data_IF_026309046810
#
_entry.id   IF_026309046810
#
_cell.length_a   1.000
_cell.length_b   1.000
_cell.length_c   1.000
_cell.angle_alpha   90.00
_cell.angle_beta   90.00
_cell.angle_gamma   90.00
#
_symmetry.space_group_name_H-M   'P 1'
#
loop_
_entity.id
_entity.type
_entity.pdbx_description
1 polymer ?
#
# COMPACT_ATOMS: atom_id res chain seq x y z
N UNK A 1 47.89 4.73 -2.50
CA UNK A 1 46.76 4.97 -3.59
C UNK A 1 45.64 4.07 -2.92
N UNK A 2 44.30 4.87 -2.84
CA UNK A 2 43.20 4.41 -2.33
C UNK A 2 42.18 4.01 -3.69
N UNK A 3 41.99 2.86 -3.31
CA UNK A 3 40.75 2.24 -4.65
C UNK A 3 39.21 3.03 -4.29
N UNK A 4 39.07 3.68 -5.06
CA UNK A 4 37.43 4.24 -5.41
C UNK A 4 36.86 3.16 -5.63
N UNK A 5 36.04 2.65 -4.82
CA UNK A 5 35.06 1.57 -5.30
C UNK A 5 34.00 2.41 -5.72
N UNK A 6 33.79 2.40 -7.53
CA UNK A 6 32.87 2.85 -7.80
C UNK A 6 31.11 2.06 -7.72
N UNK A 7 30.59 2.53 -6.60
CA UNK A 7 29.23 2.89 -6.37
C UNK A 7 28.09 2.42 -7.85
N UNK A 8 28.53 1.20 -8.83
CA UNK A 8 27.32 0.91 -9.75
C UNK A 8 25.84 0.99 -9.34
N UNK A 9 25.34 2.56 -9.33
CA UNK A 9 23.98 2.09 -9.14
C UNK A 9 23.09 1.58 -10.56
N UNK A 10 22.95 0.32 -9.89
CA UNK A 10 21.92 -0.23 -10.88
C UNK A 10 20.29 0.26 -10.87
N UNK A 11 20.14 1.15 -11.27
CA UNK A 11 18.61 1.89 -11.30
C UNK A 11 17.66 1.27 -12.36
N UNK A 12 16.73 0.01 -11.72
CA UNK A 12 16.05 -1.14 -12.25
C UNK A 12 14.84 -0.23 -11.89
N UNK A 13 13.84 1.02 -12.92
CA UNK A 13 12.96 1.09 -12.96
C UNK A 13 11.90 -0.03 -13.46
N UNK A 14 11.60 -0.89 -12.95
CA UNK A 14 10.70 -1.79 -12.97
C UNK A 14 8.73 -0.74 -12.47
N UNK A 15 8.38 -0.24 -13.06
CA UNK A 15 7.32 0.25 -13.43
C UNK A 15 6.20 -1.46 -13.26
N UNK A 16 5.88 -1.51 -11.93
CA UNK A 16 4.41 -2.35 -11.91
C UNK A 16 3.39 -1.96 -12.26
N UNK A 17 3.09 -2.42 -13.07
CA UNK A 17 1.69 -2.43 -13.33
C UNK A 17 0.71 -1.61 -12.08
N UNK A 18 0.41 -0.79 -12.13
CA UNK A 18 -0.54 -0.48 -10.86
C UNK A 18 -2.02 -0.38 -11.59
N UNK A 19 -2.60 -1.23 -10.84
CA UNK A 19 -4.14 -1.57 -10.59
C UNK A 19 -4.97 -0.38 -11.20
N UNK A 20 -5.39 -0.43 -12.39
CA UNK A 20 -6.19 0.87 -13.47
C UNK A 20 -7.10 1.73 -12.24
N UNK A 21 -6.37 2.25 -11.25
CA UNK A 21 -7.22 3.45 -10.20
C UNK A 21 -6.62 3.56 -9.36
N UNK A 22 -5.26 3.27 -8.62
CA UNK A 22 -4.72 3.96 -7.73
C UNK A 22 -4.34 5.41 -7.72
N UNK A 23 -5.14 6.28 -7.39
CA UNK A 23 -4.60 7.59 -6.99
C UNK A 23 -3.28 7.84 -6.71
N UNK A 24 -2.27 6.81 -5.87
CA UNK A 24 -0.75 6.91 -5.54
C UNK A 24 0.32 5.81 -6.59
N UNK A 25 0.51 6.44 -7.10
CA UNK A 25 1.54 5.08 -7.95
C UNK A 25 3.17 5.02 -7.31
N UNK A 26 3.77 4.09 -8.06
CA UNK A 26 5.07 4.24 -7.44
C UNK A 26 5.88 4.52 -8.39
N UNK A 27 6.60 5.64 -8.54
CA UNK A 27 7.51 6.15 -9.79
C UNK A 27 8.37 5.97 -9.69
N UNK A 28 9.36 5.24 -8.49
CA UNK A 28 10.73 5.31 -9.23
C UNK A 28 11.07 4.19 -7.45
N UNK A 29 11.92 3.47 -7.44
CA UNK A 29 12.70 2.52 -6.78
C UNK A 29 14.61 2.16 -6.76
N UNK A 30 14.97 2.68 -5.58
CA UNK A 30 16.47 3.18 -5.93
C UNK A 30 16.64 1.43 -4.33
N UNK A 31 17.76 0.96 -4.50
CA UNK A 31 18.32 -0.28 -4.01
C UNK A 31 19.67 -0.04 -3.42
N UNK A 32 20.15 0.55 -2.33
CA UNK A 32 21.41 0.64 -2.24
C UNK A 32 21.75 -0.35 -1.00
N UNK A 33 23.05 -1.31 -1.03
CA UNK A 33 23.44 -1.94 0.48
C UNK A 33 24.09 -1.53 0.73
N UNK A 34 24.37 -1.34 2.41
CA UNK A 34 24.70 -0.57 3.41
C UNK A 34 25.22 -1.70 3.70
N UNK A 35 26.60 -1.66 3.99
CA UNK A 35 27.71 -3.18 4.69
C UNK A 35 28.58 -2.32 5.74
N UNK A 36 28.15 -2.48 6.68
CA UNK A 36 28.98 -2.37 8.50
C UNK A 36 29.60 -4.02 8.53
N UNK A 37 30.49 -3.43 9.44
CA UNK A 37 31.16 -4.23 10.65
C UNK A 37 30.56 -5.76 10.81
N UNK A 38 29.47 -5.46 11.34
CA UNK A 38 28.38 -6.20 11.61
C UNK A 38 27.47 -6.73 11.53
N UNK A 39 26.73 -5.87 9.93
CA UNK A 39 25.01 -6.35 9.54
C UNK A 39 25.59 -5.72 7.66
N UNK A 40 24.56 -6.20 7.27
CA UNK A 40 24.19 -6.23 5.93
C UNK A 40 22.82 -6.31 5.69
N UNK A 41 22.71 -4.89 5.16
CA UNK A 41 21.55 -4.22 4.84
C UNK A 41 20.96 -3.64 3.71
N UNK A 42 19.63 -3.38 3.46
CA UNK A 42 19.47 -2.83 2.10
C UNK A 42 18.75 -1.32 2.07
N UNK A 43 19.14 -0.23 1.92
CA UNK A 43 18.10 1.09 1.71
C UNK A 43 17.64 0.85 0.88
N UNK A 44 16.18 0.86 1.27
CA UNK A 44 15.08 1.12 -0.11
C UNK A 44 14.72 2.67 0.04
N UNK A 45 14.80 3.52 -1.40
CA UNK A 45 14.15 4.63 -1.39
C UNK A 45 12.96 4.45 -2.35
N UNK A 46 12.01 4.50 -2.47
CA UNK A 46 10.47 4.81 -2.93
C UNK A 46 10.16 5.81 -3.37
N UNK A 47 10.29 6.32 -4.55
CA UNK A 47 9.38 7.48 -5.18
C UNK A 47 7.79 7.52 -5.21
N UNK A 48 6.87 7.99 -4.30
CA UNK A 48 5.29 8.09 -4.36
C UNK A 48 5.12 9.02 -5.68
N UNK A 49 3.96 9.25 -6.22
CA UNK A 49 2.90 10.39 -7.33
C UNK A 49 1.51 10.11 -6.86
N UNK A 50 1.24 11.15 -6.51
CA UNK A 50 -0.53 11.24 -6.65
C UNK A 50 -0.41 12.13 -7.98
N UNK A 51 -1.36 10.53 -8.50
CA UNK A 51 -1.84 11.13 -10.05
C UNK A 51 -3.27 11.01 -10.25
N UNK A 52 -4.00 11.70 -8.99
CA UNK A 52 -5.24 12.18 -8.76
C UNK A 52 -5.14 13.16 -9.10
N UNK A 53 -6.47 13.99 -9.34
CA UNK A 53 -6.91 15.27 -9.54
C UNK A 53 -7.29 15.87 -7.49
N UNK A 54 -7.47 14.30 -6.62
CA UNK A 54 -7.71 15.01 -5.46
C UNK A 54 -6.37 14.78 -4.14
N UNK A 55 -6.86 15.65 -3.35
CA UNK A 55 -5.57 15.14 -2.80
C UNK A 55 -5.98 13.61 -1.11
N UNK A 56 -4.51 13.27 -1.28
CA UNK A 56 -4.02 12.24 -0.49
C UNK A 56 -3.94 12.52 0.81
N UNK A 57 -4.21 11.84 1.94
CA UNK A 57 -3.88 12.09 3.35
C UNK A 57 -3.12 11.11 4.01
N UNK A 58 -2.56 10.61 4.82
CA UNK A 58 -2.23 10.03 5.70
C UNK A 58 -1.78 8.75 5.09
N UNK A 59 -0.45 8.52 3.93
CA UNK A 59 -0.05 7.63 3.24
C UNK A 59 0.33 6.65 4.65
N UNK A 60 0.55 5.68 3.89
CA UNK A 60 1.02 4.03 4.89
C UNK A 60 1.44 3.67 3.14
N UNK A 61 2.64 2.91 3.27
CA UNK A 61 3.43 2.01 2.64
C UNK A 61 3.74 0.96 3.05
N UNK A 62 2.85 -0.54 2.91
CA UNK A 62 3.64 -2.11 3.21
C UNK A 62 4.05 -2.49 2.05
N UNK A 63 5.68 -2.65 2.23
CA UNK A 63 6.37 -3.49 1.10
C UNK A 63 6.52 -4.48 1.28
N UNK A 64 6.27 -5.51 0.92
CA UNK A 64 6.00 -7.02 0.50
C UNK A 64 7.44 -7.96 -0.28
N UNK A 65 8.13 -8.78 -0.02
CA UNK A 65 9.05 -9.45 -0.68
C UNK A 65 8.75 -10.72 -0.55
N UNK A 66 9.38 -11.00 -1.86
CA UNK A 66 8.82 -12.64 -2.17
C UNK A 66 9.66 -13.06 -2.63
N UNK A 67 9.95 -14.39 -2.52
CA UNK A 67 11.12 -15.46 -3.36
C UNK A 67 10.51 -15.69 -5.23
N UNK A 68 11.39 -16.85 -5.47
CA UNK A 68 11.27 -16.80 -6.82
C UNK A 68 9.50 -17.48 -7.10
N UNK A 69 9.36 -18.55 -5.92
CA UNK A 69 7.62 -19.72 -5.83
C UNK A 69 6.87 -18.43 -5.32
N UNK A 70 7.12 -17.09 -5.05
CA UNK A 70 5.68 -16.39 -4.51
C UNK A 70 5.97 -16.65 -3.04
N UNK A 71 6.96 -16.88 -2.38
CA UNK A 71 6.92 -17.29 -0.84
C UNK A 71 7.13 -15.92 -0.32
N UNK A 72 6.12 -15.16 0.82
CA UNK A 72 6.63 -14.32 1.47
C UNK A 72 7.56 -14.32 2.13
N UNK A 73 8.75 -13.41 2.26
CA UNK A 73 9.87 -13.16 3.03
C UNK A 73 9.77 -12.57 3.81
N UNK A 74 8.91 -11.52 3.78
CA UNK A 74 9.89 -10.37 4.74
C UNK A 74 8.41 -9.02 4.20
N UNK A 75 7.83 -8.47 5.35
CA UNK A 75 6.87 -6.89 5.12
C UNK A 75 7.56 -6.11 6.26
N UNK A 76 7.21 -4.86 5.55
CA UNK A 76 8.14 -4.02 5.93
C UNK A 76 7.11 -2.31 5.64
N UNK A 77 6.50 -1.81 6.76
CA UNK A 77 5.71 -0.67 6.59
C UNK A 77 6.43 0.34 6.85
N UNK A 78 6.24 1.42 6.31
CA UNK A 78 6.78 2.90 6.59
C UNK A 78 5.49 3.78 5.98
N UNK A 79 5.92 5.59 6.78
CA UNK A 79 5.04 6.38 6.19
C UNK A 79 6.02 7.24 5.42
N UNK A 80 5.32 7.41 4.48
CA UNK A 80 6.38 8.58 3.26
C UNK A 80 6.20 9.74 4.16
N UNK A 81 7.62 10.55 2.67
CA UNK A 81 7.60 11.95 3.57
C UNK A 81 7.40 13.04 2.63
N UNK A 82 6.46 13.57 2.49
CA UNK A 82 5.66 14.05 3.07
C UNK A 82 4.24 12.99 2.98
N UNK A 83 3.31 12.84 4.29
CA UNK A 83 2.49 11.55 4.57
C UNK A 83 1.15 12.16 3.59
N UNK A 84 1.18 13.39 3.24
CA UNK A 84 0.15 14.30 2.52
C UNK A 84 0.44 14.59 1.15
N UNK A 85 -0.55 14.24 0.34
CA UNK A 85 0.04 14.38 -1.03
C UNK A 85 -1.09 15.37 -1.53
N UNK A 86 -0.77 16.35 -2.44
CA UNK A 86 -2.10 17.55 -3.50
C UNK A 86 -1.69 16.77 -4.57
N UNK A 87 -2.18 16.99 -5.79
CA UNK A 87 -2.77 16.90 -7.01
C UNK A 87 -1.20 16.43 -7.85
N UNK A 88 -0.61 15.89 -8.34
CA UNK A 88 0.94 15.28 -8.56
C UNK A 88 1.77 15.88 -8.15
N UNK A 89 2.08 15.83 -6.45
CA UNK A 89 2.76 15.78 -5.63
C UNK A 89 3.74 14.65 -5.33
N UNK A 90 4.51 14.61 -5.14
CA UNK A 90 5.51 13.36 -4.85
C UNK A 90 5.74 13.38 -2.96
N UNK A 91 6.40 11.96 -2.61
CA UNK A 91 6.77 11.46 -1.19
C UNK A 91 7.66 10.56 -1.72
N UNK A 92 8.95 10.51 -0.48
CA UNK A 92 9.27 9.60 -0.90
C UNK A 92 9.62 8.61 0.79
N UNK A 93 9.45 7.62 0.80
CA UNK A 93 9.31 6.70 1.58
C UNK A 93 11.10 5.76 1.69
N UNK A 94 11.53 5.92 2.75
CA UNK A 94 12.57 5.16 2.95
C UNK A 94 12.64 3.80 4.27
N UNK A 95 13.13 2.73 3.73
CA UNK A 95 13.09 2.01 4.75
C UNK A 95 14.46 0.88 4.32
N UNK A 96 14.94 0.71 5.77
CA UNK A 96 15.93 -0.31 5.77
C UNK A 96 15.12 -1.89 5.53
N UNK A 97 15.73 -3.03 5.14
CA UNK A 97 15.36 -4.21 5.56
C UNK A 97 17.08 -4.88 4.91
N UNK A 98 17.42 -6.06 6.15
CA UNK A 98 18.24 -7.03 5.63
C UNK A 98 18.78 -7.80 4.60
N UNK A 99 20.30 -7.81 4.26
CA UNK A 99 19.84 -8.60 3.18
C UNK A 99 19.03 -9.83 2.52
N UNK A 100 18.26 -10.02 2.09
CA UNK A 100 17.19 -10.71 1.61
C UNK A 100 17.80 -11.26 0.19
N UNK A 101 18.70 -12.50 -0.08
CA UNK A 101 19.20 -12.94 -1.41
C UNK A 101 18.27 -13.43 -2.32
N UNK A 102 17.78 -14.21 -1.79
CA UNK A 102 16.07 -14.78 -2.01
C UNK A 102 15.20 -14.20 -2.70
N UNK A 103 15.43 -12.81 -2.70
CA UNK A 103 13.76 -11.95 -2.90
C UNK A 103 13.94 -11.72 -4.27
N UNK A 104 13.11 -11.80 -4.84
CA UNK A 104 12.97 -11.98 -6.63
C UNK A 104 11.68 -10.50 -6.88
N UNK A 105 10.80 -10.60 -5.91
CA UNK A 105 9.35 -9.56 -6.29
C UNK A 105 9.08 -8.87 -4.84
N UNK A 106 8.81 -7.72 -5.46
CA UNK A 106 8.56 -6.67 -4.34
C UNK A 106 6.97 -6.41 -5.05
N UNK A 107 6.24 -6.05 -3.74
CA UNK A 107 4.75 -5.25 -4.07
C UNK A 107 4.43 -4.27 -2.87
N UNK A 108 3.95 -3.51 -3.25
CA UNK A 108 3.61 -2.31 -2.55
C UNK A 108 1.88 -2.46 -2.39
N UNK A 109 1.42 -2.47 -1.13
CA UNK A 109 0.09 -2.19 -1.05
C UNK A 109 0.08 -0.56 -0.28
N UNK A 110 -0.58 0.23 -0.84
CA UNK A 110 -0.74 1.90 -0.17
C UNK A 110 -2.06 1.97 0.38
N UNK A 111 -1.78 2.80 1.19
CA UNK A 111 -2.63 2.71 2.49
C UNK A 111 -3.12 4.31 2.28
N UNK A 112 -4.19 5.21 2.28
CA UNK A 112 -4.66 6.70 2.14
C UNK A 112 -5.80 6.96 2.56
N UNK A 113 -6.12 8.23 3.19
CA UNK A 113 -7.56 8.52 3.20
C UNK A 113 -7.40 9.83 2.06
N UNK A 114 -8.69 9.95 2.20
CA UNK A 114 -9.48 11.37 1.23
C UNK A 114 -9.25 10.80 -0.54
N UNK A 115 -8.71 10.99 -1.92
CA UNK A 115 -9.18 10.73 -2.24
C UNK A 115 -10.23 10.51 -3.43
N UNK A 116 -10.98 10.43 -4.68
CA UNK A 116 -11.67 10.21 -5.36
C UNK A 116 -12.40 9.59 -4.31
N UNK A 117 -14.32 10.21 -4.50
CA UNK A 117 -15.34 9.46 -3.51
C UNK A 117 -15.23 8.15 -4.30
N UNK A 118 -15.29 7.23 -3.35
CA UNK A 118 -15.28 5.81 -4.04
C UNK A 118 -16.96 5.68 -4.20
N UNK A 119 -17.19 5.29 -5.75
CA UNK A 119 -18.62 5.47 -6.10
C UNK A 119 -19.12 4.17 -4.84
N UNK A 120 -20.04 4.62 -4.32
CA UNK A 120 -20.01 3.49 -2.90
C UNK A 120 -21.07 2.04 -3.81
N UNK A 121 -20.21 0.96 -3.09
CA UNK A 121 -21.11 0.04 -2.77
C UNK A 121 -21.78 0.67 -2.24
N UNK A 122 -23.64 0.92 -2.47
CA UNK A 122 -24.48 1.12 -1.88
C UNK A 122 -24.37 0.04 0.14
N UNK A 123 -24.18 1.12 0.93
CA UNK A 123 -24.12 0.62 2.18
C UNK A 123 -25.46 0.10 2.64
N UNK A 124 -25.56 -1.66 2.71
CA UNK A 124 -26.56 -1.98 3.21
C UNK A 124 -27.77 -1.17 4.21
N UNK A 125 -28.62 -0.75 3.61
CA UNK A 125 -29.44 0.23 4.47
C UNK A 125 -30.08 -0.72 5.81
N UNK A 126 -29.11 -0.11 6.47
CA UNK A 126 -29.41 -0.79 8.07
C UNK A 126 -31.03 -0.17 8.40
N UNK A 127 -31.46 -1.74 8.60
CA UNK A 127 -33.24 -1.51 8.65
C UNK A 127 -33.36 -0.60 9.45
N UNK A 128 -34.12 0.59 8.52
CA UNK A 128 -34.97 1.86 9.65
C UNK A 128 -36.05 0.93 10.24
N UNK A 129 -35.28 1.16 11.92
CA UNK A 129 -36.30 0.83 13.09
C UNK A 129 -37.31 2.25 12.37
N UNK A 130 -38.51 1.28 11.95
CA UNK A 130 -40.04 1.89 11.75
C UNK A 130 -40.43 2.94 13.49
N UNK A 131 -40.20 4.15 13.39
CA UNK A 131 -40.49 4.82 14.73
C UNK A 131 -42.07 4.83 15.42
N UNK A 132 -42.78 4.07 14.63
CA UNK A 132 -44.04 3.50 14.85
C UNK A 132 -44.06 2.21 15.21
N UNK A 133 -44.07 1.99 16.25
CA UNK A 133 -43.96 0.38 17.10
C UNK A 133 -45.53 -0.25 17.20
N UNK A 134 -45.82 -0.11 15.87
CA UNK A 134 -46.69 -1.39 15.47
C UNK A 134 -46.59 -2.81 15.58
N UNK A 135 -46.55 -3.86 16.48
CA UNK A 135 -46.98 -4.89 16.32
C UNK A 135 -47.81 -5.77 15.80
N UNK A 136 -47.17 -6.22 13.73
CA UNK A 136 -47.93 -6.78 12.91
C UNK A 136 -48.52 -8.13 13.88
N UNK A 137 -49.39 -8.49 14.46
CA UNK A 137 -50.41 -9.60 14.42
C UNK A 137 -49.82 -10.81 13.88
N UNK A 138 -49.13 -11.78 14.66
CA UNK A 138 -49.09 -13.37 14.23
C UNK A 138 -50.31 -14.23 13.79
N UNK A 139 -50.31 -14.10 12.88
CA UNK A 139 -51.63 -14.90 12.30
C UNK A 139 -51.29 -16.29 13.04
N UNK A 140 -52.50 -16.65 13.26
CA UNK A 140 -52.76 -18.32 14.34
C UNK A 140 -53.13 -19.11 13.14
N UNK A 141 -51.88 -19.81 13.20
CA UNK A 141 -51.90 -21.33 12.08
C UNK A 141 -53.21 -22.16 13.00
N UNK A 142 -53.91 -22.72 11.99
CA UNK A 142 -55.09 -23.99 12.20
C UNK A 142 -54.54 -25.07 12.27
N UNK A 143 -55.23 -25.50 13.39
CA UNK A 143 -54.59 -26.83 13.81
C UNK A 143 -55.21 -27.76 12.95
N UNK A 144 -54.32 -28.90 12.79
CA UNK A 144 -54.69 -30.22 11.68
C UNK A 144 -55.91 -30.88 12.22
N UNK A 145 -56.96 -31.59 11.54
CA UNK A 145 -57.95 -32.07 11.54
C UNK A 145 -57.59 -33.29 12.03
#
# INVERSE_FOLDING_TARGET
MKPYLAALCLAVALASPAEAGDPVVVVQETRTPVVSKKHRSVQHVVLLKNVSPYPVRGLRVTVEFYDFFGKLLLVRTGTPVPASLGPGDTATLSLSTPTLEEARQTRYRIQYGGGPPRHGRPRPRRGGRDPAGRERPIPLRPAPA
#
